data_IF_630120650752
#
_entry.id   IF_630120650752
#
_cell.length_a   1.000
_cell.length_b   1.000
_cell.length_c   1.000
_cell.angle_alpha   90.00
_cell.angle_beta   90.00
_cell.angle_gamma   90.00
#
_symmetry.space_group_name_H-M   'P 1'
#
loop_
_entity.id
_entity.type
_entity.pdbx_description
1 polymer ?
#
# COMPACT_ATOMS: atom_id res chain seq x y z
N UNK A 1 -2.40 -30.09 -35.88
CA UNK A 1 -1.91 -30.03 -34.12
C UNK A 1 -1.83 -28.95 -33.58
N UNK A 2 -2.84 -28.44 -33.14
CA UNK A 2 -2.53 -26.96 -32.69
C UNK A 2 -1.51 -27.32 -31.36
N UNK A 3 -0.67 -26.76 -31.26
CA UNK A 3 0.77 -26.37 -30.54
C UNK A 3 -0.32 -25.45 -29.54
N UNK A 4 -0.23 -25.86 -28.63
CA UNK A 4 -0.64 -25.17 -27.05
C UNK A 4 0.66 -23.85 -27.21
N UNK A 5 0.36 -22.31 -27.12
CA UNK A 5 1.21 -21.91 -26.91
C UNK A 5 2.67 -22.29 -25.67
N UNK A 6 3.76 -22.79 -25.58
CA UNK A 6 4.99 -23.55 -24.63
C UNK A 6 4.91 -22.12 -24.16
N UNK A 7 4.15 -22.30 -22.68
CA UNK A 7 4.23 -21.67 -21.16
C UNK A 7 5.91 -20.92 -21.42
N UNK A 8 6.65 -21.33 -21.25
CA UNK A 8 8.20 -21.21 -21.57
C UNK A 8 8.21 -20.13 -22.28
N UNK A 9 7.85 -20.67 -23.57
CA UNK A 9 8.41 -19.83 -24.66
C UNK A 9 7.78 -18.14 -23.69
N UNK A 10 6.54 -18.08 -23.47
CA UNK A 10 5.89 -16.73 -23.23
C UNK A 10 6.49 -16.23 -21.73
N UNK A 11 6.98 -16.79 -20.79
CA UNK A 11 7.65 -16.61 -19.98
C UNK A 11 9.28 -16.18 -20.40
N UNK A 12 9.44 -16.65 -21.25
CA UNK A 12 11.06 -16.28 -21.96
C UNK A 12 10.75 -14.89 -22.82
N UNK A 13 9.67 -14.51 -23.40
CA UNK A 13 9.26 -13.38 -24.08
C UNK A 13 9.12 -12.24 -22.86
N UNK A 14 8.25 -12.47 -21.77
CA UNK A 14 8.59 -11.58 -20.57
C UNK A 14 9.58 -11.60 -19.99
N UNK A 15 10.15 -12.16 -19.87
CA UNK A 15 11.53 -11.89 -19.00
C UNK A 15 11.88 -11.27 -19.59
N UNK A 16 12.55 -11.20 -21.05
CA UNK A 16 13.50 -10.59 -21.80
C UNK A 16 12.95 -9.08 -21.97
N UNK A 17 11.34 -9.12 -21.91
CA UNK A 17 10.65 -7.35 -21.82
C UNK A 17 11.14 -6.60 -20.63
N UNK A 18 10.67 -7.61 -19.74
CA UNK A 18 10.89 -6.75 -18.30
C UNK A 18 12.32 -6.55 -17.93
N UNK A 19 13.70 -7.60 -18.41
CA UNK A 19 14.60 -7.13 -18.10
C UNK A 19 15.13 -5.83 -18.89
N UNK A 20 14.41 -6.03 -20.49
CA UNK A 20 15.49 -4.48 -21.19
C UNK A 20 14.19 -3.31 -20.40
N UNK A 21 13.27 -3.41 -19.89
CA UNK A 21 12.59 -2.64 -18.98
C UNK A 21 13.47 -2.16 -17.70
N UNK A 22 13.90 -2.86 -17.08
CA UNK A 22 14.66 -2.68 -16.44
C UNK A 22 15.94 -2.23 -16.43
N UNK A 23 16.89 -2.63 -17.43
CA UNK A 23 17.72 -2.05 -18.14
C UNK A 23 17.63 -0.78 -18.18
N UNK A 24 16.60 0.09 -18.67
CA UNK A 24 15.64 1.33 -19.14
C UNK A 24 15.63 1.94 -17.83
N UNK A 25 16.06 1.46 -17.01
CA UNK A 25 15.41 2.41 -15.32
C UNK A 25 13.97 2.80 -15.87
N UNK A 26 13.13 1.98 -16.54
CA UNK A 26 11.89 1.93 -17.05
C UNK A 26 10.63 1.37 -15.84
N UNK A 27 10.74 1.21 -14.62
CA UNK A 27 10.31 0.99 -13.51
C UNK A 27 8.72 0.85 -13.75
N UNK A 28 8.05 2.19 -13.64
CA UNK A 28 6.64 1.89 -14.15
C UNK A 28 6.26 1.10 -15.31
N UNK A 29 6.78 1.36 -16.56
CA UNK A 29 6.59 0.62 -17.62
C UNK A 29 6.72 -0.99 -17.65
N UNK A 30 7.77 -1.17 -16.78
CA UNK A 30 7.78 -2.84 -16.20
C UNK A 30 6.39 -3.23 -14.77
N UNK A 31 6.23 -2.40 -14.19
CA UNK A 31 5.15 -2.38 -13.47
C UNK A 31 3.97 -2.48 -14.17
N UNK A 32 3.25 -2.07 -15.25
CA UNK A 32 2.57 -1.80 -16.03
C UNK A 32 2.55 -3.50 -17.16
N UNK A 33 4.22 -3.57 -17.28
CA UNK A 33 3.70 -4.70 -17.94
C UNK A 33 3.64 -6.08 -17.33
N UNK A 34 3.70 -6.19 -15.90
CA UNK A 34 3.23 -7.33 -15.44
C UNK A 34 4.20 -7.71 -14.19
N UNK A 35 5.34 -7.13 -14.29
CA UNK A 35 6.33 -7.47 -13.53
C UNK A 35 6.24 -8.19 -11.78
N UNK A 36 5.18 -7.47 -10.96
CA UNK A 36 4.93 -8.14 -10.23
C UNK A 36 3.99 -9.71 -10.17
N UNK A 37 3.10 -9.68 -11.55
CA UNK A 37 2.86 -10.77 -11.32
C UNK A 37 3.96 -11.43 -11.98
N UNK A 38 4.71 -11.40 -12.32
CA UNK A 38 5.47 -12.95 -12.79
C UNK A 38 6.26 -13.25 -12.02
N UNK A 39 6.14 -14.75 -12.40
CA UNK A 39 6.89 -15.73 -11.82
C UNK A 39 8.02 -16.04 -11.60
N UNK A 40 8.77 -15.54 -10.59
CA UNK A 40 10.36 -15.62 -11.25
C UNK A 40 10.44 -17.49 -10.80
N UNK A 41 11.29 -17.81 -11.35
CA UNK A 41 11.70 -19.02 -11.24
C UNK A 41 13.22 -19.26 -10.41
N UNK A 42 13.60 -19.43 -9.05
CA UNK A 42 14.84 -19.92 -8.78
C UNK A 42 15.96 -20.48 -8.66
N UNK A 43 15.22 -21.30 -10.27
CA UNK A 43 16.59 -21.91 -10.89
C UNK A 43 16.89 -21.50 -11.92
N UNK A 44 16.34 -20.15 -12.77
CA UNK A 44 16.77 -19.29 -13.47
C UNK A 44 17.62 -18.38 -13.20
N UNK A 45 18.65 -18.10 -13.62
CA UNK A 45 19.58 -17.16 -13.04
C UNK A 45 19.40 -15.73 -13.65
N UNK A 46 18.78 -15.55 -14.59
CA UNK A 46 18.09 -14.55 -15.92
C UNK A 46 16.54 -13.83 -14.75
N UNK A 47 16.14 -14.44 -14.19
CA UNK A 47 14.71 -14.22 -12.86
C UNK A 47 15.75 -13.24 -12.20
N UNK A 48 16.82 -13.46 -11.45
CA UNK A 48 17.48 -13.00 -10.36
C UNK A 48 17.42 -11.13 -10.28
N UNK A 49 17.68 -10.73 -11.38
CA UNK A 49 17.07 -9.09 -11.52
C UNK A 49 15.57 -9.24 -10.85
N UNK A 50 15.15 -9.63 -11.57
CA UNK A 50 13.56 -9.39 -11.70
C UNK A 50 12.83 -9.66 -10.40
N UNK A 51 13.48 -11.09 -9.96
CA UNK A 51 13.25 -11.65 -8.04
C UNK A 51 13.06 -9.88 -7.04
N UNK A 52 14.64 -9.47 -7.47
CA UNK A 52 15.34 -8.25 -6.52
C UNK A 52 14.52 -7.44 -6.74
N UNK A 53 13.93 -6.92 -7.77
CA UNK A 53 13.33 -5.82 -8.05
C UNK A 53 11.96 -5.88 -7.66
N UNK A 54 11.33 -6.86 -7.88
CA UNK A 54 9.91 -7.43 -6.96
C UNK A 54 9.98 -7.42 -5.29
N UNK A 55 11.11 -7.75 -5.04
CA UNK A 55 11.15 -7.65 -3.46
C UNK A 55 11.44 -6.10 -3.29
N UNK A 56 12.47 -5.54 -3.49
CA UNK A 56 12.57 -3.94 -3.18
C UNK A 56 11.47 -3.02 -3.46
N UNK A 57 10.62 -3.49 -4.65
CA UNK A 57 9.14 -2.68 -4.53
C UNK A 57 8.35 -3.06 -3.35
N UNK A 58 8.25 -4.29 -3.26
CA UNK A 58 7.46 -4.48 -2.21
C UNK A 58 7.54 -4.80 -1.05
N UNK A 59 8.90 -4.05 -0.81
CA UNK A 59 9.31 -3.47 0.69
C UNK A 59 9.16 -2.19 0.57
N UNK A 60 9.24 -1.45 -0.55
CA UNK A 60 8.97 0.04 -0.60
C UNK A 60 7.81 0.32 -0.34
N UNK A 61 6.63 -0.45 -0.90
CA UNK A 61 5.24 0.06 -0.64
C UNK A 61 4.78 -0.29 0.61
N UNK A 62 5.52 -1.76 1.41
CA UNK A 62 4.82 -2.01 2.66
C UNK A 62 5.33 -0.82 3.65
N UNK A 63 6.51 -0.53 3.24
CA UNK A 63 7.19 0.74 3.84
C UNK A 63 5.84 1.64 3.78
N UNK A 64 5.60 2.58 2.22
CA UNK A 64 4.75 3.42 2.93
C UNK A 64 3.13 2.80 3.21
N UNK A 65 2.91 1.69 3.40
CA UNK A 65 1.35 1.50 3.87
C UNK A 65 1.57 1.75 5.36
N UNK A 66 2.89 1.15 5.94
CA UNK A 66 2.79 1.56 7.48
C UNK A 66 3.09 3.33 7.97
N UNK A 67 3.87 3.87 7.15
CA UNK A 67 3.67 5.43 7.10
C UNK A 67 2.50 5.81 7.07
N UNK A 68 1.90 5.51 5.99
CA UNK A 68 0.23 6.03 6.41
C UNK A 68 -0.39 5.23 7.13
N UNK A 69 -0.61 4.23 7.51
CA UNK A 69 -1.22 3.52 8.49
C UNK A 69 -0.53 4.47 10.23
N UNK A 70 0.49 4.87 10.14
CA UNK A 70 1.30 5.74 11.51
C UNK A 70 0.84 7.27 11.16
N UNK A 71 0.42 7.78 10.03
CA UNK A 71 0.32 9.02 9.99
C UNK A 71 -1.79 9.17 10.15
N UNK A 72 -2.34 8.22 9.86
CA UNK A 72 -3.68 8.21 9.75
C UNK A 72 -4.21 7.72 11.48
N UNK A 73 -3.44 7.26 12.25
CA UNK A 73 -3.66 6.93 13.78
C UNK A 73 -2.83 8.13 14.43
N UNK A 74 -2.14 8.92 14.23
CA UNK A 74 -1.56 10.14 14.90
C UNK A 74 -2.53 11.54 14.65
N UNK A 75 -3.38 11.30 13.11
CA UNK A 75 -4.49 12.19 12.65
C UNK A 75 -5.65 11.95 13.45
N UNK A 76 -5.85 10.82 13.75
CA UNK A 76 -7.16 10.48 14.36
C UNK A 76 -6.77 10.64 15.82
N UNK A 77 -5.68 10.29 16.30
CA UNK A 77 -4.97 10.82 17.80
C UNK A 77 -5.32 12.11 18.33
N UNK A 78 -5.05 13.01 17.52
CA UNK A 78 -4.82 14.96 17.39
C UNK A 78 -6.65 15.07 17.22
N UNK A 79 -7.47 14.54 16.10
CA UNK A 79 -8.82 14.97 16.59
C UNK A 79 -9.49 14.78 17.67
N UNK A 80 -8.84 13.42 18.57
CA UNK A 80 -9.47 13.17 19.49
C UNK A 80 -9.14 14.00 21.32
N UNK A 81 -8.28 14.70 20.75
CA UNK A 81 -7.51 15.61 21.38
C UNK A 81 -8.33 16.77 21.57
N UNK A 82 -8.44 17.62 20.28
CA UNK A 82 -8.86 18.66 19.59
C UNK A 82 -10.66 18.62 20.27
N UNK A 83 -11.21 17.03 19.95
CA UNK A 83 -12.92 17.19 20.37
C UNK A 83 -12.62 16.94 21.83
N UNK A 84 -11.70 16.46 22.70
CA UNK A 84 -11.62 16.30 24.32
C UNK A 84 -11.59 18.01 24.59
N UNK A 85 -10.79 19.21 24.01
CA UNK A 85 -10.25 20.41 24.22
C UNK A 85 -11.67 21.03 24.04
N UNK A 86 -12.58 20.57 22.40
CA UNK A 86 -13.69 21.67 22.57
C UNK A 86 -14.73 21.36 23.40
N UNK A 87 -14.72 20.14 23.95
CA UNK A 87 -15.54 19.18 24.93
C UNK A 87 -15.32 20.17 26.55
N UNK A 88 -14.05 20.60 26.97
CA UNK A 88 -13.77 21.03 28.01
C UNK A 88 -13.67 22.75 27.83
N UNK A 89 -14.61 23.54 26.85
CA UNK A 89 -14.62 24.64 27.02
C UNK A 89 -16.06 25.00 27.48
N UNK A 90 -16.09 26.37 28.59
CA UNK A 90 -17.27 26.42 29.21
C UNK A 90 -18.36 26.62 28.31
N UNK A 91 -18.73 26.99 27.32
CA UNK A 91 -19.86 26.33 26.52
C UNK A 91 -20.12 24.87 26.66
N UNK A 92 -19.27 24.44 26.04
CA UNK A 92 -19.57 22.92 25.94
C UNK A 92 -20.05 22.15 27.08
N UNK A 93 -19.00 22.45 27.94
CA UNK A 93 -19.33 22.05 29.91
C UNK A 93 -20.74 22.42 30.32
N UNK A 94 -20.79 23.93 29.87
CA UNK A 94 -22.44 24.11 29.99
C UNK A 94 -23.77 23.56 29.13
N UNK A 95 -23.12 23.09 28.19
CA UNK A 95 -24.02 22.43 27.13
C UNK A 95 -24.18 20.89 27.67
N UNK A 96 -23.25 20.37 28.27
CA UNK A 96 -23.36 18.78 29.06
C UNK A 96 -23.65 18.57 30.41
N UNK A 97 -23.64 19.57 30.83
CA UNK A 97 -24.29 19.69 32.14
C UNK A 97 -25.79 20.53 31.76
N UNK A 98 -26.36 20.84 31.00
CA UNK A 98 -28.09 20.99 30.47
C UNK A 98 -28.61 19.59 30.65
N UNK A 99 -27.74 18.83 29.85
CA UNK A 99 -28.08 17.95 29.38
C UNK A 99 -28.28 16.69 29.98
N UNK A 100 -27.86 16.91 31.08
CA UNK A 100 -27.30 16.11 32.20
C UNK A 100 -28.72 16.23 33.24
N UNK A 101 -29.30 17.74 33.17
CA UNK A 101 -30.06 18.20 34.25
C UNK A 101 -31.29 17.30 33.72
N UNK A 102 -31.23 17.76 31.83
CA UNK A 102 -33.00 17.43 31.23
C UNK A 102 -32.95 15.36 31.56
N UNK A 103 -31.88 14.58 31.76
CA UNK A 103 -31.74 13.62 31.85
C UNK A 103 -32.10 13.22 33.25
N UNK A 104 -31.83 13.77 34.32
CA UNK A 104 -32.40 13.77 35.17
C UNK A 104 -33.76 14.02 35.86
N UNK A 105 -33.87 15.11 35.15
CA UNK A 105 -35.83 15.29 35.30
C UNK A 105 -36.74 14.71 34.51
N UNK A 106 -36.47 13.27 34.20
CA UNK A 106 -37.36 12.38 33.50
C UNK A 106 -37.33 11.57 34.39
#
# INVERSE_FOLDING_TARGET
MTRTPDASADQASRRQRLLELLQAAAIDAAIDDGLMEYACDPAEPRDAPLAAMQAQLRDAWAARERYRARAARLARIERERQARRLGRTPAALARAKARAQERSSQ
#
